data_IF_771929488339
#
_entry.id   IF_771929488339
#
_cell.length_a   1.000
_cell.length_b   1.000
_cell.length_c   1.000
_cell.angle_alpha   90.00
_cell.angle_beta   90.00
_cell.angle_gamma   90.00
#
_symmetry.space_group_name_H-M   'P 1'
#
loop_
_entity.id
_entity.type
_entity.pdbx_description
1 polymer ?
#
# COMPACT_ATOMS: atom_id res chain seq x y z
N UNK A 1 17.47 -12.63 2.62
CA UNK A 1 19.23 -12.91 1.46
C UNK A 1 18.73 -12.56 0.39
N UNK A 2 18.21 -13.44 -0.08
CA UNK A 2 17.52 -13.30 -1.72
C UNK A 2 17.57 -11.94 -1.75
N UNK A 3 16.41 -10.40 -1.57
CA UNK A 3 16.28 -8.89 -1.19
C UNK A 3 17.59 -8.16 -1.58
N UNK A 4 18.40 -8.89 -0.41
CA UNK A 4 19.50 -8.00 -0.11
C UNK A 4 20.98 -8.32 -1.06
N UNK A 5 20.48 -9.64 -1.82
CA UNK A 5 21.81 -10.08 -2.60
C UNK A 5 21.54 -9.56 -4.31
N UNK A 6 20.06 -9.53 -4.12
CA UNK A 6 19.76 -8.80 -5.91
C UNK A 6 19.50 -7.61 -6.26
N UNK A 7 19.45 -6.36 -5.25
CA UNK A 7 19.50 -5.11 -5.50
C UNK A 7 17.77 -4.79 -6.03
N UNK A 8 18.03 -3.14 -6.06
CA UNK A 8 16.36 -2.43 -6.07
C UNK A 8 15.89 -2.93 -7.57
N UNK A 9 16.93 -3.25 -8.77
CA UNK A 9 16.07 -3.54 -10.15
C UNK A 9 15.29 -4.57 -10.01
N UNK A 10 15.82 -5.79 -9.31
CA UNK A 10 15.04 -6.75 -9.42
C UNK A 10 13.93 -7.46 -8.58
N UNK A 11 14.10 -6.51 -7.32
CA UNK A 11 13.03 -6.10 -6.75
C UNK A 11 11.92 -5.58 -7.30
N UNK A 12 12.45 -4.57 -8.01
CA UNK A 12 11.29 -3.87 -8.73
C UNK A 12 10.49 -4.59 -9.70
N UNK A 13 11.09 -5.07 -10.39
CA UNK A 13 10.79 -6.76 -11.34
C UNK A 13 10.09 -7.10 -10.86
N UNK A 14 10.22 -7.81 -9.52
CA UNK A 14 9.47 -8.99 -8.48
C UNK A 14 8.12 -8.16 -8.47
N UNK A 15 7.92 -7.21 -7.70
CA UNK A 15 6.99 -6.21 -7.96
C UNK A 15 6.03 -6.41 -8.63
N UNK A 16 6.65 -5.56 -9.80
CA UNK A 16 5.70 -5.35 -11.34
C UNK A 16 5.22 -6.88 -11.72
N UNK A 17 5.99 -8.33 -11.83
CA UNK A 17 5.31 -9.19 -11.99
C UNK A 17 4.22 -9.81 -11.33
N UNK A 18 4.29 -9.47 -9.98
CA UNK A 18 3.10 -10.04 -8.74
C UNK A 18 2.29 -8.94 -9.31
N UNK A 19 2.17 -8.10 -9.26
CA UNK A 19 0.93 -6.50 -9.67
C UNK A 19 -0.05 -7.20 -11.11
N UNK A 20 1.18 -7.34 -12.44
CA UNK A 20 0.34 -7.67 -13.49
C UNK A 20 -0.11 -9.10 -13.23
N UNK A 21 -0.15 -9.80 -12.43
CA UNK A 21 -0.40 -11.36 -12.35
C UNK A 21 -1.79 -10.96 -11.75
N UNK A 22 -2.11 -10.31 -11.11
CA UNK A 22 -3.81 -9.83 -10.84
C UNK A 22 -4.61 -9.23 -11.95
N UNK A 23 -5.55 -10.09 -11.61
CA UNK A 23 -7.14 -10.01 -12.67
C UNK A 23 -8.39 -9.04 -12.58
N UNK A 24 -9.28 -9.03 -12.81
CA UNK A 24 -10.45 -8.66 -12.62
C UNK A 24 -11.07 -9.46 -11.54
N UNK A 25 -10.77 -10.88 -12.26
CA UNK A 25 -12.03 -11.88 -12.28
C UNK A 25 -11.21 -12.25 -10.95
N UNK A 26 -9.54 -12.42 -10.57
CA UNK A 26 -9.21 -12.66 -9.22
C UNK A 26 -9.73 -11.78 -7.90
N UNK A 27 -9.93 -10.44 -8.48
CA UNK A 27 -10.35 -9.18 -7.29
C UNK A 27 -11.37 -9.36 -6.95
N UNK A 28 -12.30 -9.75 -7.98
CA UNK A 28 -13.91 -9.79 -7.29
C UNK A 28 -14.05 -11.19 -6.64
N UNK A 29 -13.25 -12.17 -7.36
CA UNK A 29 -14.00 -13.46 -6.10
C UNK A 29 -13.48 -13.97 -4.99
N UNK A 30 -12.18 -12.74 -4.79
CA UNK A 30 -11.40 -12.71 -3.49
C UNK A 30 -12.27 -11.86 -2.87
N UNK A 31 -12.93 -10.61 -3.29
CA UNK A 31 -13.73 -9.55 -2.47
C UNK A 31 -15.22 -10.03 -2.42
N UNK A 32 -16.14 -10.84 -2.89
CA UNK A 32 -17.16 -11.87 -2.96
C UNK A 32 -16.31 -12.84 -1.78
N UNK A 33 -15.73 -13.24 -1.19
CA UNK A 33 -15.50 -14.67 -0.53
C UNK A 33 -14.97 -14.17 0.94
N UNK A 34 -14.28 -12.77 0.49
CA UNK A 34 -14.55 -11.93 1.61
C UNK A 34 -15.35 -11.45 2.51
N UNK A 35 -16.45 -11.26 1.41
CA UNK A 35 -17.37 -10.54 2.55
C UNK A 35 -18.43 -12.03 2.66
N UNK A 36 -18.75 -12.74 2.22
CA UNK A 36 -19.10 -14.34 2.35
C UNK A 36 -18.65 -14.86 3.53
N UNK A 37 -17.74 -14.69 3.69
CA UNK A 37 -16.92 -15.75 4.94
C UNK A 37 -16.02 -15.00 5.84
N UNK A 38 -16.80 -13.95 6.53
CA UNK A 38 -16.43 -12.49 6.89
C UNK A 38 -14.94 -12.83 7.82
N UNK A 39 -13.79 -13.17 6.91
CA UNK A 39 -12.42 -13.54 7.13
C UNK A 39 -11.85 -12.26 7.96
N UNK A 40 -12.19 -12.18 9.18
CA UNK A 40 -11.45 -11.11 10.19
C UNK A 40 -10.20 -10.80 9.34
N UNK A 41 -9.77 -10.46 8.94
CA UNK A 41 -8.60 -9.93 8.69
C UNK A 41 -7.26 -9.98 9.81
N UNK A 42 -7.43 -11.16 10.65
CA UNK A 42 -6.40 -11.35 11.87
C UNK A 42 -4.58 -10.54 11.96
N UNK A 43 -5.01 -9.91 10.55
CA UNK A 43 -4.07 -8.89 10.24
C UNK A 43 -4.65 -7.31 9.89
N UNK A 44 -5.48 -6.87 11.07
CA UNK A 44 -5.26 -5.69 11.00
C UNK A 44 -4.06 -5.13 10.93
N UNK A 45 -3.85 -3.84 10.35
CA UNK A 45 -2.71 -3.54 10.00
C UNK A 45 -1.71 -2.83 11.94
N UNK A 46 -1.85 -3.25 12.62
CA UNK A 46 -1.95 -3.04 14.35
C UNK A 46 -1.36 -4.76 14.79
N UNK A 47 -1.86 -5.98 13.75
CA UNK A 47 -0.93 -7.27 14.18
C UNK A 47 0.59 -7.36 13.53
N UNK A 48 0.99 -6.95 14.56
CA UNK A 48 2.67 -6.75 14.34
C UNK A 48 3.07 -6.97 12.85
N UNK A 49 3.22 -6.41 11.66
CA UNK A 49 4.02 -6.34 10.94
C UNK A 49 5.44 -7.16 11.42
N UNK A 50 5.35 -9.02 11.17
CA UNK A 50 6.84 -9.54 11.74
C UNK A 50 8.09 -8.60 11.07
N UNK A 51 9.06 -8.25 11.38
CA UNK A 51 10.25 -7.38 11.04
C UNK A 51 10.50 -7.50 9.96
N UNK A 52 10.51 -8.24 9.34
CA UNK A 52 10.41 -8.71 7.57
C UNK A 52 9.69 -7.86 6.46
N UNK A 53 8.16 -7.58 7.15
CA UNK A 53 7.16 -6.96 6.15
C UNK A 53 7.50 -5.63 5.72
N UNK A 54 7.14 -4.96 4.84
CA UNK A 54 6.84 -3.94 4.33
C UNK A 54 5.54 -3.67 4.14
N UNK A 55 5.00 -2.86 4.02
CA UNK A 55 3.74 -2.31 3.53
C UNK A 55 3.47 -0.88 2.86
N UNK A 56 3.30 -1.01 1.52
CA UNK A 56 3.20 0.18 1.18
C UNK A 56 1.89 0.28 0.78
N UNK A 57 1.44 1.66 1.25
CA UNK A 57 -0.24 2.69 1.21
C UNK A 57 -0.31 3.63 0.55
N UNK A 58 -1.17 4.08 0.35
CA UNK A 58 -1.31 5.55 -1.28
C UNK A 58 -1.07 4.97 -1.73
N UNK A 59 -0.95 5.91 -3.10
CA UNK A 59 -0.71 5.92 -4.54
C UNK A 59 0.16 7.27 -4.86
N UNK A 60 1.27 7.15 -5.88
CA UNK A 60 1.40 8.66 -6.54
C UNK A 60 0.62 9.20 -7.34
N UNK A 61 -0.49 8.66 -7.92
CA UNK A 61 -1.48 8.91 -8.66
C UNK A 61 -2.95 9.62 -7.91
N UNK A 62 -2.74 9.95 -7.05
CA UNK A 62 -3.80 10.29 -6.20
C UNK A 62 -3.31 11.82 -6.25
N UNK A 63 -3.86 12.53 -6.68
CA UNK A 63 -4.23 14.15 -6.38
C UNK A 63 -4.59 14.72 -5.12
N UNK A 64 -3.61 14.87 -4.52
CA UNK A 64 -3.58 15.28 -3.34
C UNK A 64 -3.39 16.79 -3.14
N UNK A 65 -2.53 17.53 -4.54
CA UNK A 65 -2.66 18.60 -4.08
C UNK A 65 -2.94 19.43 -5.16
N UNK A 66 -3.94 18.67 -5.81
CA UNK A 66 -4.97 19.96 -6.59
C UNK A 66 -6.33 20.45 -5.42
N UNK A 67 -6.57 19.75 -4.61
CA UNK A 67 -7.37 19.94 -3.35
C UNK A 67 -7.52 21.35 -2.76
N UNK A 68 -8.29 22.14 -3.24
CA UNK A 68 -8.11 23.76 -2.95
C UNK A 68 -10.08 23.74 -2.05
N UNK A 69 -10.14 24.18 -1.11
CA UNK A 69 -11.09 24.01 -0.03
C UNK A 69 -11.82 26.22 0.00
N UNK A 70 -11.08 26.42 -0.48
CA UNK A 70 -11.20 28.30 -0.75
C UNK A 70 -9.98 28.94 0.16
N UNK A 71 -8.89 27.98 0.67
CA UNK A 71 -7.75 29.06 1.11
C UNK A 71 -6.31 28.92 0.16
N UNK A 72 -6.74 28.29 -0.65
CA UNK A 72 -5.22 27.78 -1.37
C UNK A 72 -5.16 26.24 -1.69
N UNK A 73 -3.99 25.62 -2.30
CA UNK A 73 -4.01 24.43 -2.85
C UNK A 73 -3.26 24.01 -1.64
N UNK A 74 -2.65 22.68 -1.26
CA UNK A 74 -2.07 22.34 -0.13
C UNK A 74 -0.51 22.46 -0.46
N UNK A 75 0.36 23.04 0.15
CA UNK A 75 2.27 22.96 0.28
C UNK A 75 2.62 21.53 0.48
N UNK A 76 2.30 21.27 1.21
CA UNK A 76 2.68 19.57 1.72
C UNK A 76 1.35 18.96 2.13
N UNK A 77 1.52 17.32 2.28
CA UNK A 77 0.65 16.28 2.39
C UNK A 77 1.71 15.52 3.79
N UNK A 78 1.13 14.85 4.67
CA UNK A 78 1.71 14.10 5.12
C UNK A 78 0.89 13.01 6.15
N UNK A 79 1.65 11.99 6.79
CA UNK A 79 0.26 11.15 7.45
C UNK A 79 0.74 11.39 8.58
N UNK A 80 -0.66 10.99 9.21
CA UNK A 80 -1.14 11.42 10.67
C UNK A 80 -0.48 10.30 11.82
N UNK A 81 0.16 10.49 13.33
CA UNK A 81 0.79 9.89 13.92
C UNK A 81 -0.10 8.50 14.05
N UNK A 82 -1.49 9.01 13.94
CA UNK A 82 -2.60 7.47 14.51
C UNK A 82 -1.73 6.53 13.36
N UNK A 83 -1.34 7.02 12.28
CA UNK A 83 -1.23 6.12 10.99
C UNK A 83 -0.01 5.68 10.85
N UNK A 84 0.84 5.16 11.78
CA UNK A 84 2.63 5.07 12.10
C UNK A 84 2.63 3.77 12.45
N UNK A 85 3.26 2.85 11.79
CA UNK A 85 3.06 1.28 12.09
C UNK A 85 4.50 1.13 11.66
N UNK A 86 5.13 -0.08 12.35
CA UNK A 86 6.23 -0.59 11.75
C UNK A 86 6.52 -0.94 10.33
N UNK A 87 7.25 -0.30 9.36
CA UNK A 87 7.27 -1.23 8.21
C UNK A 87 6.33 -0.64 7.34
N UNK A 88 5.33 0.16 7.54
CA UNK A 88 4.23 1.13 6.45
C UNK A 88 4.95 2.40 6.54
N UNK A 89 5.02 2.14 4.77
CA UNK A 89 4.96 3.60 4.25
C UNK A 89 3.99 3.54 3.06
N UNK A 90 3.91 5.48 3.24
CA UNK A 90 2.68 6.21 2.94
C UNK A 90 3.40 7.46 1.72
N UNK A 91 3.00 6.40 0.76
CA UNK A 91 3.29 7.36 -0.89
C UNK A 91 2.61 8.34 -0.87
N UNK A 92 2.83 9.49 -1.15
CA UNK A 92 2.20 10.56 -2.29
C UNK A 92 2.34 10.72 -3.74
N UNK A 93 1.85 11.77 -4.56
CA UNK A 93 2.52 12.54 -5.35
C UNK A 93 3.69 13.00 -5.48
N UNK A 94 4.94 12.85 -6.25
CA UNK A 94 6.03 13.24 -6.06
C UNK A 94 6.19 13.68 -7.28
#
# INVERSE_FOLDING_TARGET
>A
EELLDHGLGWAALQINKFVSSQTNEKLKSFAEDWVRNVKNLKSGLGSRLVGDTLVVASSPRFDVYNNDFGWGKPIAVRSGPGNSINGKLVLFQG
#
